data_IF_164508207689
#
_entry.id   IF_164508207689
#
_cell.length_a   1.000
_cell.length_b   1.000
_cell.length_c   1.000
_cell.angle_alpha   90.00
_cell.angle_beta   90.00
_cell.angle_gamma   90.00
#
_symmetry.space_group_name_H-M   'P 1'
#
loop_
_entity.id
_entity.type
_entity.pdbx_description
1 polymer ?
#
# COMPACT_ATOMS: atom_id res chain seq x y z
N UNK A 1 47.87 -46.91 -7.42
CA UNK A 1 46.77 -45.99 -7.80
C UNK A 1 45.49 -45.80 -8.02
N UNK A 2 44.36 -46.93 -8.07
CA UNK A 2 43.14 -46.67 -8.06
C UNK A 2 42.97 -45.98 -7.01
N UNK A 3 43.43 -46.09 -5.48
CA UNK A 3 42.71 -44.99 -4.14
C UNK A 3 42.90 -43.52 -4.53
N UNK A 4 44.17 -43.24 -5.18
CA UNK A 4 44.55 -42.00 -5.60
C UNK A 4 43.19 -41.08 -6.33
N UNK A 5 43.15 -42.38 -7.43
CA UNK A 5 42.51 -41.68 -8.52
C UNK A 5 40.29 -41.60 -7.68
N UNK A 6 40.35 -42.44 -6.63
CA UNK A 6 39.05 -42.12 -6.15
C UNK A 6 38.85 -40.85 -5.25
N UNK A 7 40.37 -40.44 -4.47
CA UNK A 7 40.09 -39.45 -3.80
C UNK A 7 39.89 -38.37 -4.84
N UNK A 8 40.71 -38.26 -5.65
CA UNK A 8 40.83 -36.97 -7.02
C UNK A 8 39.44 -36.87 -7.43
N UNK A 9 38.69 -38.12 -7.58
CA UNK A 9 37.35 -37.79 -8.16
C UNK A 9 35.99 -37.21 -7.33
N UNK A 10 36.39 -37.49 -6.10
CA UNK A 10 36.02 -37.52 -5.02
C UNK A 10 35.59 -35.70 -4.19
N UNK A 11 37.04 -35.58 -4.28
CA UNK A 11 37.46 -34.16 -4.55
C UNK A 11 36.93 -32.76 -5.62
N UNK A 12 36.79 -33.27 -6.94
CA UNK A 12 35.84 -32.72 -7.86
C UNK A 12 34.63 -33.06 -7.91
N UNK A 13 33.82 -33.75 -7.55
CA UNK A 13 32.37 -33.83 -7.31
C UNK A 13 31.91 -32.49 -6.09
N UNK A 14 33.19 -32.64 -4.74
CA UNK A 14 32.86 -31.98 -3.86
C UNK A 14 32.85 -30.70 -4.26
N UNK A 15 33.91 -30.15 -5.04
CA UNK A 15 34.10 -28.57 -5.45
C UNK A 15 32.34 -27.97 -6.82
N UNK A 16 32.54 -29.33 -7.59
CA UNK A 16 30.94 -29.15 -8.60
C UNK A 16 29.76 -29.14 -7.29
N UNK A 17 29.40 -29.53 -6.42
CA UNK A 17 28.75 -29.62 -5.27
C UNK A 17 28.73 -27.85 -4.66
N UNK A 18 29.79 -27.92 -4.58
CA UNK A 18 29.42 -26.41 -3.51
C UNK A 18 30.08 -25.34 -4.88
N UNK A 19 30.04 -25.33 -6.37
CA UNK A 19 30.09 -24.48 -7.05
C UNK A 19 28.86 -24.08 -7.29
N UNK A 20 28.18 -24.61 -7.30
CA UNK A 20 26.13 -24.68 -7.74
C UNK A 20 25.55 -23.61 -6.71
N UNK A 21 25.83 -23.36 -5.84
CA UNK A 21 25.06 -22.72 -5.22
C UNK A 21 25.63 -20.71 -5.28
N UNK A 22 25.46 -20.27 -6.37
CA UNK A 22 25.35 -19.37 -6.36
C UNK A 22 24.30 -18.74 -7.46
N UNK A 23 22.99 -18.95 -7.09
CA UNK A 23 22.05 -18.35 -7.07
C UNK A 23 21.92 -16.88 -6.15
N UNK A 24 22.63 -15.87 -7.35
CA UNK A 24 23.07 -14.63 -6.80
C UNK A 24 21.50 -14.38 -6.39
N UNK A 25 21.10 -13.98 -5.12
CA UNK A 25 20.23 -13.50 -4.52
C UNK A 25 20.56 -11.76 -5.02
N UNK A 26 19.77 -11.29 -6.19
CA UNK A 26 19.87 -9.94 -6.48
C UNK A 26 19.32 -8.80 -5.74
N UNK A 27 20.82 -8.34 -5.06
CA UNK A 27 20.46 -7.67 -3.82
C UNK A 27 19.26 -6.38 -4.11
N UNK A 28 18.36 -6.76 -3.14
CA UNK A 28 17.05 -5.38 -3.40
C UNK A 28 17.04 -4.24 -3.39
N UNK A 29 18.36 -3.69 -3.01
CA UNK A 29 18.37 -2.66 -2.86
C UNK A 29 18.85 -1.66 -4.03
N UNK A 30 19.01 -1.79 -5.59
CA UNK A 30 18.76 -1.76 -7.04
C UNK A 30 17.74 -1.42 -7.41
N UNK A 31 16.77 -2.77 -7.35
CA UNK A 31 15.02 -2.52 -8.28
C UNK A 31 14.04 -1.63 -7.52
N UNK A 32 14.46 -1.31 -6.41
CA UNK A 32 13.05 -0.81 -5.45
C UNK A 32 13.32 0.63 -5.72
N UNK A 33 14.03 1.40 -6.04
CA UNK A 33 14.36 2.79 -6.47
C UNK A 33 13.76 3.04 -8.09
N UNK A 34 14.31 1.82 -8.80
CA UNK A 34 13.60 2.07 -10.18
C UNK A 34 12.17 2.10 -10.40
N UNK A 35 11.78 0.88 -9.50
CA UNK A 35 10.01 0.99 -9.22
C UNK A 35 9.53 1.95 -9.02
N UNK A 36 10.17 2.34 -7.68
CA UNK A 36 9.68 4.00 -7.74
C UNK A 36 9.38 4.96 -8.63
N UNK A 37 11.00 4.96 -8.82
CA UNK A 37 10.51 6.37 -10.52
C UNK A 37 9.69 5.92 -11.50
N UNK A 38 9.33 4.66 -11.62
CA UNK A 38 8.24 4.48 -12.33
C UNK A 38 7.03 4.87 -11.78
N UNK A 39 6.71 4.47 -10.47
CA UNK A 39 5.50 4.59 -9.80
C UNK A 39 5.16 6.03 -10.02
N UNK A 40 6.30 7.06 -9.77
CA UNK A 40 6.24 8.50 -9.51
C UNK A 40 5.46 9.13 -10.82
N UNK A 41 6.15 8.04 -11.86
CA UNK A 41 5.54 9.19 -13.53
C UNK A 41 4.49 8.54 -13.53
N UNK A 42 3.69 7.14 -13.26
CA UNK A 42 2.26 7.27 -13.70
C UNK A 42 1.55 8.07 -12.48
N UNK A 43 1.92 7.67 -11.26
CA UNK A 43 0.90 9.04 -10.28
C UNK A 43 1.19 10.33 -11.12
N UNK A 44 2.07 10.99 -11.36
CA UNK A 44 2.10 11.99 -11.66
C UNK A 44 1.29 12.36 -13.28
N UNK A 45 1.17 11.35 -13.98
CA UNK A 45 0.40 11.05 -15.58
C UNK A 45 -0.63 11.01 -15.15
N UNK A 46 -1.13 10.38 -13.79
CA UNK A 46 -2.38 10.35 -13.38
C UNK A 46 -3.45 11.38 -12.39
N UNK A 47 -2.35 12.47 -12.25
CA UNK A 47 -2.73 14.05 -11.63
C UNK A 47 -2.99 13.24 -10.21
N UNK A 48 -1.54 12.73 -9.68
CA UNK A 48 -1.51 12.82 -7.96
C UNK A 48 -0.18 13.54 -7.40
N UNK A 49 -0.42 14.74 -7.93
CA UNK A 49 1.46 15.55 -7.72
C UNK A 49 1.27 15.67 -6.16
N UNK A 50 0.20 15.96 -5.25
CA UNK A 50 0.67 15.90 -3.70
C UNK A 50 1.21 14.72 -2.82
N UNK A 51 0.19 13.73 -3.51
CA UNK A 51 0.90 12.64 -3.14
C UNK A 51 2.36 12.05 -3.36
N UNK A 52 2.76 12.63 -4.46
CA UNK A 52 4.13 12.02 -4.97
C UNK A 52 5.13 12.95 -4.14
N UNK A 53 4.76 14.47 -3.94
CA UNK A 53 5.16 15.51 -2.86
C UNK A 53 5.33 14.54 -1.82
N UNK A 54 4.48 14.29 -1.51
CA UNK A 54 4.72 13.14 0.36
C UNK A 54 6.15 12.01 0.24
N UNK A 55 6.03 11.36 -1.26
CA UNK A 55 6.45 10.50 -1.08
C UNK A 55 8.13 10.63 -1.18
N UNK A 56 8.06 12.11 -2.03
CA UNK A 56 9.51 12.45 -2.15
C UNK A 56 10.30 12.97 -0.86
N UNK A 57 9.61 13.74 -0.23
CA UNK A 57 10.07 14.04 1.20
C UNK A 57 10.37 12.83 2.26
N UNK A 58 9.44 11.75 2.09
CA UNK A 58 9.99 10.43 3.05
C UNK A 58 11.18 10.25 1.52
N UNK A 59 11.07 9.35 0.97
CA UNK A 59 11.74 8.75 0.29
C UNK A 59 13.50 9.06 0.63
N UNK A 60 13.49 10.48 0.68
CA UNK A 60 14.55 11.13 0.83
C UNK A 60 15.36 10.78 2.21
N UNK A 61 14.67 10.12 3.37
CA UNK A 61 14.88 10.12 4.44
C UNK A 61 14.94 8.38 5.17
N UNK A 62 13.95 7.52 4.26
CA UNK A 62 13.97 6.13 4.66
C UNK A 62 13.48 5.54 3.27
N UNK A 63 14.33 5.10 2.57
CA UNK A 63 13.71 4.65 1.12
C UNK A 63 13.01 3.39 1.18
N UNK A 64 13.96 2.76 2.16
CA UNK A 64 12.83 1.12 2.37
C UNK A 64 11.63 1.25 2.58
N UNK A 65 11.16 2.05 2.87
CA UNK A 65 9.45 1.99 3.92
C UNK A 65 8.19 1.87 2.38
N UNK A 66 8.80 1.80 1.53
CA UNK A 66 8.14 2.23 0.20
C UNK A 66 8.52 1.38 -1.19
N UNK A 67 8.94 -0.22 -0.30
CA UNK A 67 9.51 -1.70 -1.48
C UNK A 67 8.02 -2.02 -1.33
N UNK A 68 7.81 -2.75 -2.46
CA UNK A 68 6.60 -4.09 -2.46
C UNK A 68 5.40 -3.65 -1.91
N UNK A 69 4.35 -2.30 -2.15
CA UNK A 69 3.74 -1.98 -1.78
C UNK A 69 2.74 -1.55 -2.58
N UNK A 70 1.16 -1.83 -2.07
CA UNK A 70 0.06 -0.61 -2.92
C UNK A 70 -0.12 0.28 -2.17
N UNK A 71 0.27 1.75 -2.61
CA UNK A 71 -0.30 3.00 -2.18
C UNK A 71 -1.98 3.12 -2.93
N UNK A 72 -2.60 3.85 -1.55
CA UNK A 72 -3.56 4.42 -1.62
C UNK A 72 -3.92 5.54 -1.66
N UNK A 73 -3.79 6.45 -2.72
CA UNK A 73 -3.74 7.77 -2.74
C UNK A 73 -4.72 9.44 -3.18
N UNK A 74 -4.87 9.50 -2.17
CA UNK A 74 -5.95 10.57 -2.16
C UNK A 74 -5.96 11.27 -3.28
N UNK A 75 -7.13 12.24 -3.71
CA UNK A 75 -6.77 13.84 -5.01
C UNK A 75 -6.10 14.56 -3.95
N UNK A 76 -5.66 15.45 -5.06
CA UNK A 76 -4.80 16.58 -4.82
C UNK A 76 -5.37 17.64 -3.62
N UNK A 77 -7.34 17.96 -4.14
CA UNK A 77 -7.62 18.75 -3.35
C UNK A 77 -8.21 18.49 -1.63
N UNK A 78 -8.46 17.14 -1.78
CA UNK A 78 -8.70 16.43 -0.07
C UNK A 78 -7.31 16.74 0.43
N UNK A 79 -6.20 16.37 -0.20
CA UNK A 79 -5.26 15.94 0.86
C UNK A 79 -4.51 18.20 0.82
N UNK A 80 -4.64 18.88 -0.22
CA UNK A 80 -4.27 20.30 0.10
C UNK A 80 -5.33 20.96 1.34
N UNK A 81 -6.20 20.09 1.49
CA UNK A 81 -7.44 20.94 2.59
C UNK A 81 -7.12 20.64 4.03
N UNK A 82 -6.30 18.84 4.10
CA UNK A 82 -6.14 18.51 5.16
C UNK A 82 -4.80 18.61 6.02
N UNK A 83 -4.78 18.68 7.78
CA UNK A 83 -4.09 19.30 7.90
C UNK A 83 -3.15 18.14 8.32
N UNK A 84 -2.55 17.39 7.51
CA UNK A 84 -1.74 15.85 7.58
C UNK A 84 -0.74 16.40 8.51
N UNK A 85 -0.02 17.82 8.56
CA UNK A 85 1.55 17.58 9.74
C UNK A 85 0.82 17.24 11.04
N UNK A 86 -0.48 18.31 11.26
CA UNK A 86 -1.40 18.58 12.34
C UNK A 86 -1.81 16.74 13.37
N UNK A 87 -1.94 15.92 12.28
CA UNK A 87 -2.99 14.62 12.74
C UNK A 87 -1.65 13.59 12.41
N UNK A 88 -0.70 13.63 11.89
CA UNK A 88 0.36 12.67 11.33
C UNK A 88 1.58 12.92 10.97
N UNK A 89 2.58 11.97 11.23
CA UNK A 89 3.86 12.44 10.61
C UNK A 89 3.56 11.98 9.08
N UNK A 90 4.66 12.50 8.15
CA UNK A 90 4.27 12.06 6.79
C UNK A 90 4.49 10.35 6.84
N UNK A 91 5.51 9.96 7.41
CA UNK A 91 5.39 8.27 7.07
C UNK A 91 4.36 7.83 7.75
N UNK A 92 3.67 8.39 9.07
CA UNK A 92 2.61 7.43 9.57
C UNK A 92 1.25 7.78 8.55
N UNK A 93 1.24 8.84 7.88
CA UNK A 93 0.30 9.45 6.78
C UNK A 93 0.55 8.41 5.27
N UNK A 94 1.62 8.15 5.20
CA UNK A 94 1.86 7.27 3.78
C UNK A 94 1.90 5.81 4.76
N UNK A 95 2.11 5.65 5.17
CA UNK A 95 2.02 3.98 5.83
C UNK A 95 0.57 4.01 6.15
N UNK A 96 -0.36 4.94 6.42
CA UNK A 96 -2.12 4.39 6.36
C UNK A 96 -2.26 4.67 5.62
N UNK A 97 -1.97 4.80 4.64
CA UNK A 97 -2.50 4.84 2.70
C UNK A 97 -1.46 4.27 2.13
N UNK A 98 -0.97 3.06 2.39
CA UNK A 98 -0.86 1.39 1.78
C UNK A 98 -0.91 0.73 2.61
N UNK A 99 -0.80 -0.55 1.60
CA UNK A 99 -0.55 -1.83 2.12
C UNK A 99 0.76 -2.70 1.61
N UNK A 100 0.63 -3.35 2.25
CA UNK A 100 2.21 -3.98 2.60
C UNK A 100 2.12 -5.39 1.70
N UNK A 101 1.74 -4.93 0.76
CA UNK A 101 1.52 -6.21 -1.01
C UNK A 101 1.30 -5.61 -2.31
N UNK A 102 1.91 -5.40 -3.04
CA UNK A 102 1.29 -5.30 -3.93
C UNK A 102 0.41 -5.52 -5.12
N UNK A 103 -0.80 -5.19 -5.02
CA UNK A 103 -1.97 -5.31 -5.44
C UNK A 103 -2.80 -4.44 -6.40
N UNK A 104 -2.95 -5.24 -7.57
CA UNK A 104 -3.89 -4.68 -8.51
C UNK A 104 -5.35 -5.17 -7.97
N UNK A 105 -6.53 -4.34 -8.59
CA UNK A 105 -7.47 -4.30 -8.30
C UNK A 105 -8.59 -5.15 -8.30
N UNK A 106 -7.74 -6.11 -9.47
CA UNK A 106 -8.65 -7.65 -9.76
C UNK A 106 -8.14 -8.38 -8.47
N UNK A 107 -7.05 -8.50 -7.67
CA UNK A 107 -6.51 -9.03 -6.43
C UNK A 107 -7.65 -8.31 -5.44
N UNK A 108 -7.85 -7.21 -4.99
CA UNK A 108 -8.45 -6.32 -4.04
C UNK A 108 -9.97 -6.98 -4.48
N UNK A 109 -10.50 -6.95 -5.84
CA UNK A 109 -11.64 -7.52 -5.85
C UNK A 109 -12.37 -8.79 -5.47
N UNK A 110 -11.32 -9.99 -4.89
CA UNK A 110 -11.41 -10.71 -4.73
C UNK A 110 -11.58 -10.72 -3.32
N UNK A 111 -11.22 -9.99 -2.15
CA UNK A 111 -11.33 -9.70 -1.11
C UNK A 111 -12.93 -9.83 -0.57
N UNK A 112 -13.01 -10.70 0.15
CA UNK A 112 -14.63 -10.72 0.46
C UNK A 112 -15.21 -9.12 1.65
N UNK A 113 -16.76 -9.12 1.51
CA UNK A 113 -17.21 -8.24 2.13
C UNK A 113 -17.14 -8.34 3.46
N UNK A 114 -16.61 -7.02 4.06
CA UNK A 114 -16.58 -6.85 5.50
C UNK A 114 -14.98 -7.97 6.07
N UNK A 115 -14.02 -8.32 5.65
CA UNK A 115 -12.95 -8.48 5.45
C UNK A 115 -12.02 -7.50 5.74
N UNK A 116 -10.98 -7.65 6.88
CA UNK A 116 -9.96 -6.67 7.27
C UNK A 116 -8.43 -6.87 6.67
N UNK A 117 -7.91 -6.21 6.10
CA UNK A 117 -6.76 -5.89 5.59
C UNK A 117 -5.76 -5.03 6.23
N UNK A 118 -4.65 -5.60 6.74
CA UNK A 118 -3.37 -4.32 7.25
C UNK A 118 -3.01 -3.36 6.24
N UNK A 119 -2.84 -1.93 7.01
CA UNK A 119 -1.68 -1.10 6.54
C UNK A 119 -0.67 -1.37 6.98
N UNK A 120 0.16 -0.41 5.85
CA UNK A 120 1.46 -0.54 6.39
C UNK A 120 1.94 0.24 7.68
N UNK A 121 1.19 0.70 8.15
CA UNK A 121 1.22 1.48 9.51
C UNK A 121 0.57 0.51 10.73
N UNK A 122 1.78 0.15 11.76
CA UNK A 122 1.22 -1.20 12.49
C UNK A 122 0.00 -0.60 13.27
N UNK A 123 -0.84 -1.55 13.65
CA UNK A 123 -1.99 -1.77 14.59
C UNK A 123 -3.17 -0.87 13.82
N UNK A 124 -3.05 -0.45 12.36
CA UNK A 124 -4.12 0.11 11.26
C UNK A 124 -4.36 -0.80 10.62
N UNK A 125 -5.78 -0.72 10.28
CA UNK A 125 -6.38 -1.86 9.49
C UNK A 125 -7.67 -1.17 8.89
N UNK A 126 -7.83 -1.80 7.30
CA UNK A 126 -8.40 -1.21 6.31
C UNK A 126 -9.67 -2.37 6.42
N UNK A 127 -11.01 -1.99 6.77
CA UNK A 127 -12.15 -2.70 6.62
C UNK A 127 -12.77 -2.33 5.39
N UNK A 128 -12.86 -3.55 4.56
CA UNK A 128 -13.12 -3.93 3.04
C UNK A 128 -14.70 -3.58 3.53
N UNK A 129 -15.34 -2.73 2.55
CA UNK A 129 -16.61 -3.52 1.72
C UNK A 129 -16.88 -2.98 0.44
N UNK A 130 -16.89 -4.34 -0.15
CA UNK A 130 -17.08 -4.52 -1.52
C UNK A 130 -18.51 -4.78 -1.78
N UNK A 131 -18.86 -4.06 -2.74
CA UNK A 131 -20.11 -4.11 -3.83
C UNK A 131 -19.65 -4.61 -5.00
N UNK A 132 -18.45 -5.03 -5.56
CA UNK A 132 -18.16 -5.36 -6.71
C UNK A 132 -17.32 -4.36 -7.27
N UNK A 133 -17.37 -4.14 -8.59
CA UNK A 133 -16.37 -3.54 -9.21
C UNK A 133 -16.62 -1.87 -9.24
N UNK A 134 -17.57 -1.34 -9.43
CA UNK A 134 -17.78 0.02 -9.02
C UNK A 134 -17.94 0.44 -7.69
N UNK A 135 -18.09 -0.94 -6.72
CA UNK A 135 -18.63 0.14 -5.62
C UNK A 135 -17.54 -0.40 -4.55
N UNK A 136 -16.07 -0.25 -4.52
CA UNK A 136 -15.19 -1.16 -3.27
C UNK A 136 -14.61 0.35 -2.76
N UNK A 137 -14.69 -0.32 -1.48
CA UNK A 137 -14.59 0.93 -0.03
C UNK A 137 -13.64 0.01 0.63
N UNK A 138 -12.32 1.03 1.59
CA UNK A 138 -11.31 0.98 2.48
C UNK A 138 -11.73 1.58 3.53
N UNK A 139 -12.29 1.53 4.82
CA UNK A 139 -12.49 2.27 5.77
C UNK A 139 -13.78 3.18 5.16
N UNK A 140 -14.55 2.69 4.30
CA UNK A 140 -15.34 4.33 4.01
C UNK A 140 -14.92 5.19 2.88
N UNK A 141 -13.91 4.62 2.70
CA UNK A 141 -12.88 5.42 1.29
C UNK A 141 -13.27 4.74 0.01
N UNK A 142 -13.80 5.37 -1.12
CA UNK A 142 -14.39 4.68 -2.21
C UNK A 142 -12.69 4.84 -2.76
N UNK A 143 -12.47 3.44 -3.79
CA UNK A 143 -11.23 3.47 -4.92
C UNK A 143 -12.04 3.72 -5.84
N UNK A 144 -11.71 4.83 -6.61
CA UNK A 144 -12.03 5.68 -7.63
C UNK A 144 -11.08 5.63 -9.00
N UNK A 145 -9.62 4.98 -8.97
CA UNK A 145 -9.07 5.19 -10.02
C UNK A 145 -7.82 3.83 -9.64
N UNK A 146 -8.24 2.75 -9.91
CA UNK A 146 -7.82 1.67 -10.24
C UNK A 146 -6.38 1.26 -11.12
N UNK A 147 -5.27 0.60 -10.38
CA UNK A 147 -4.25 0.34 -11.60
C UNK A 147 -3.75 1.61 -11.90
N UNK A 148 -3.25 2.54 -11.29
CA UNK A 148 -2.25 3.99 -11.55
C UNK A 148 -1.12 2.98 -12.23
N UNK A 149 -0.35 2.95 -11.17
CA UNK A 149 0.55 1.82 -11.39
C UNK A 149 0.55 0.30 -11.71
N UNK A 150 1.46 0.13 -12.65
CA UNK A 150 1.05 -1.34 -13.85
C UNK A 150 2.19 -2.28 -13.79
N UNK A 151 3.43 -1.01 -14.22
CA UNK A 151 4.36 -1.70 -15.11
C UNK A 151 5.81 -2.00 -13.78
N UNK A 152 5.74 -1.68 -12.34
CA UNK A 152 6.22 -1.56 -11.41
C UNK A 152 6.25 -2.88 -10.65
N UNK A 153 7.17 -2.67 -9.69
CA UNK A 153 6.49 -3.88 -8.07
C UNK A 153 5.40 -3.31 -7.24
N UNK A 154 5.33 -1.87 -7.37
CA UNK A 154 4.56 -0.33 -6.42
C UNK A 154 3.69 -0.71 -7.31
N UNK A 155 2.08 -1.01 -6.73
CA UNK A 155 1.10 -0.77 -7.31
C UNK A 155 0.33 0.27 -6.77
N UNK A 156 -0.50 1.35 -7.18
CA UNK A 156 -1.41 2.25 -6.84
C UNK A 156 -2.67 2.16 -7.22
N UNK A 157 -3.83 2.78 -6.48
CA UNK A 157 -5.07 2.85 -7.10
C UNK A 157 -5.54 4.86 -6.13
N UNK A 158 -6.03 4.98 -6.91
CA UNK A 158 -6.83 6.74 -6.32
C UNK A 158 -8.36 6.16 -5.54
N UNK A 159 -8.20 7.07 -4.29
CA UNK A 159 -9.07 7.34 -3.30
C UNK A 159 -10.00 8.44 -3.01
N UNK A 160 -11.09 8.15 -2.76
CA UNK A 160 -12.25 9.50 -2.70
C UNK A 160 -12.17 10.00 -1.24
N UNK A 161 -10.93 10.71 -0.69
CA UNK A 161 -10.95 11.29 0.36
C UNK A 161 -9.55 10.63 1.00
N UNK A 162 -9.19 10.69 2.39
CA UNK A 162 -8.50 10.72 3.06
C UNK A 162 -8.75 9.21 4.16
N UNK A 163 -7.98 8.38 4.38
CA UNK A 163 -8.33 7.42 5.09
C UNK A 163 -8.50 7.88 6.60
N UNK A 164 -9.49 7.44 7.59
CA UNK A 164 -9.09 8.31 9.17
C UNK A 164 -8.24 8.01 10.06
N UNK A 165 -7.61 8.94 10.14
CA UNK A 165 -6.36 8.75 11.56
C UNK A 165 -6.61 7.88 12.81
N UNK A 166 -5.97 7.08 13.44
CA UNK A 166 -6.45 6.13 14.28
C UNK A 166 -7.13 6.35 14.84
N UNK A 167 -6.56 7.92 15.73
CA UNK A 167 -7.29 8.40 16.67
C UNK A 167 -8.95 8.86 16.32
N UNK A 168 -9.47 9.03 15.18
CA UNK A 168 -10.39 9.36 14.93
C UNK A 168 -11.54 8.42 14.52
N UNK A 169 -10.96 7.19 14.58
CA UNK A 169 -11.80 5.73 15.16
C UNK A 169 -12.23 5.52 15.94
N UNK A 170 -11.80 6.00 17.10
CA UNK A 170 -12.41 5.58 18.99
C UNK A 170 -13.91 6.62 19.22
N UNK A 171 -14.11 7.50 18.13
CA UNK A 171 -14.71 8.52 18.76
C UNK A 171 -16.72 8.22 18.25
N UNK A 172 -16.68 7.48 16.78
CA UNK A 172 -17.93 6.94 16.97
C UNK A 172 -18.53 5.65 17.48
N UNK A 173 -17.83 4.97 18.77
CA UNK A 173 -17.89 3.93 19.52
C UNK A 173 -19.38 4.92 20.75
N UNK A 174 -20.41 4.01 21.00
CA UNK A 174 -21.13 4.50 21.74
C UNK A 174 -20.47 3.91 23.24
N UNK A 175 -20.71 5.03 24.12
CA UNK A 175 -19.85 5.00 25.09
C UNK A 175 -20.88 3.95 25.98
N UNK A 176 -21.18 2.66 25.81
CA UNK A 176 -21.67 1.75 26.37
C UNK A 176 -20.80 1.46 27.79
N UNK A 177 -21.11 1.93 28.68
CA UNK A 177 -20.36 2.20 30.29
C UNK A 177 -21.01 0.85 30.68
N UNK A 178 -20.54 -0.33 30.13
CA UNK A 178 -20.35 -1.46 30.98
C UNK A 178 -19.40 -2.05 30.59
N UNK A 179 -19.14 -2.32 31.97
CA UNK A 179 -17.46 -2.88 32.10
C UNK A 179 -18.21 -4.53 32.82
N UNK A 180 -17.88 -5.40 31.80
CA UNK A 180 -17.69 -7.19 32.15
C UNK A 180 -16.53 -7.55 30.90
N UNK A 181 -15.62 -7.80 31.70
CA UNK A 181 -14.44 -8.36 31.02
C UNK A 181 -15.06 -9.99 30.54
N UNK A 182 -14.49 -10.26 29.07
CA UNK A 182 -14.96 -11.65 28.38
C UNK A 182 -14.17 -12.18 29.25
N UNK A 183 -14.39 -13.30 30.48
CA UNK A 183 -13.85 -14.56 30.31
C UNK A 183 -13.56 -15.44 28.94
N UNK A 184 -12.59 -15.59 28.62
CA UNK A 184 -12.63 -16.90 27.45
C UNK A 184 -12.96 -17.90 28.52
N UNK A 185 -14.03 -18.64 28.14
CA UNK A 185 -14.03 -19.87 28.35
C UNK A 185 -14.31 -20.77 27.48
N UNK A 186 -13.71 -21.96 27.15
CA UNK A 186 -13.59 -22.86 26.32
C UNK A 186 -14.62 -24.12 26.85
N UNK A 187 -15.33 -24.57 25.55
CA UNK A 187 -16.76 -25.43 26.21
C UNK A 187 -15.75 -27.00 26.32
N UNK A 188 -15.63 -27.39 27.75
CA UNK A 188 -15.32 -28.65 27.84
C UNK A 188 -16.15 -29.72 28.06
N UNK A 189 -16.48 -30.45 27.09
CA UNK A 189 -17.47 -31.68 27.35
C UNK A 189 -17.63 -32.21 28.70
N UNK A 190 -19.05 -32.16 28.84
CA UNK A 190 -20.06 -33.50 29.79
C UNK A 190 -21.16 -33.63 28.63
N UNK A 191 -20.87 -34.98 29.06
CA UNK A 191 -22.64 -35.94 28.33
C UNK A 191 -23.28 -35.34 29.83
N UNK A 192 -24.63 -35.50 29.91
CA UNK A 192 -25.58 -36.59 29.75
C UNK A 192 -27.12 -36.21 29.90
N UNK A 193 -27.85 -36.85 29.61
CA UNK A 193 -29.24 -37.20 29.67
C UNK A 193 -30.59 -36.21 30.18
N UNK A 194 -31.37 -35.77 29.39
CA UNK A 194 -33.20 -36.22 29.50
C UNK A 194 -33.67 -35.67 30.53
N UNK A 195 -35.26 -34.87 30.70
CA UNK A 195 -36.12 -35.17 30.71
C UNK A 195 -37.21 -34.03 29.75
N UNK A 196 -38.16 -34.55 29.18
CA UNK A 196 -39.73 -34.13 28.50
C UNK A 196 -39.93 -32.25 29.53
N UNK A 197 -40.84 -31.68 28.88
CA UNK A 197 -42.17 -32.17 28.23
C UNK A 197 -42.59 -30.62 27.82
N UNK A 198 -43.49 -30.13 26.89
CA UNK A 198 -43.61 -28.88 26.36
C UNK A 198 -44.78 -28.16 27.14
N UNK A 199 -44.99 -26.95 26.64
CA UNK A 199 -46.00 -26.16 26.33
C UNK A 199 -45.75 -24.81 25.06
N UNK A 200 -46.14 -24.82 23.59
CA UNK A 200 -47.72 -24.67 22.87
C UNK A 200 -48.08 -23.33 22.89
N UNK A 201 -47.85 -22.65 21.93
CA UNK A 201 -48.80 -21.69 21.11
C UNK A 201 -49.95 -20.52 22.07
N UNK A 202 -49.52 -19.69 21.48
CA UNK A 202 -50.53 -18.65 20.42
C UNK A 202 -50.07 -17.04 20.02
N UNK A 203 -50.73 -17.04 18.98
CA UNK A 203 -50.57 -16.52 17.73
C UNK A 203 -51.36 -15.05 18.40
N UNK A 204 -50.93 -13.56 18.04
CA UNK A 204 -52.03 -12.72 17.65
C UNK A 204 -51.88 -11.39 17.08
N UNK A 205 -52.25 -11.31 15.50
CA UNK A 205 -52.61 -10.25 15.11
C UNK A 205 -51.67 -8.65 14.59
N UNK A 206 -51.75 -8.04 13.73
CA UNK A 206 -51.64 -7.15 13.37
C UNK A 206 -52.03 -5.78 13.50
N UNK A 207 -52.20 -4.91 12.66
CA UNK A 207 -50.81 -4.36 12.55
C UNK A 207 -52.04 -1.99 12.76
N UNK A 208 -50.91 -1.32 13.36
CA UNK A 208 -51.29 0.45 13.20
C UNK A 208 -50.64 1.20 12.23
N UNK A 209 -50.84 1.40 11.21
CA UNK A 209 -50.79 2.60 10.64
C UNK A 209 -50.79 4.10 11.92
N UNK A 210 -50.17 5.43 11.60
CA UNK A 210 -50.62 6.55 11.49
C UNK A 210 -49.66 7.18 10.70
N UNK A 211 -50.02 8.15 9.76
CA UNK A 211 -49.36 9.11 9.41
C UNK A 211 -49.60 10.04 9.52
N UNK A 212 -48.26 11.37 9.45
CA UNK A 212 -48.51 12.53 10.00
C UNK A 212 -47.28 13.74 9.00
N UNK A 213 -48.07 14.01 7.90
CA UNK A 213 -47.76 15.07 7.36
C UNK A 213 -47.38 15.90 7.91
N UNK A 214 -46.63 16.34 7.61
CA UNK A 214 -45.77 18.07 7.65
C UNK A 214 -45.75 18.86 6.58
N UNK A 215 -46.60 20.04 5.81
CA UNK A 215 -46.88 21.08 4.89
C UNK A 215 -46.03 22.01 4.82
N UNK A 216 -45.67 22.50 3.85
CA UNK A 216 -45.30 23.84 3.46
C UNK A 216 -44.59 24.46 4.81
N UNK A 217 -43.16 25.26 4.12
CA UNK A 217 -43.38 26.32 3.42
C UNK A 217 -42.01 26.88 2.67
N UNK A 218 -41.82 26.84 0.98
CA UNK A 218 -40.81 27.79 0.66
C UNK A 218 -41.08 28.82 0.64
N UNK A 219 -40.45 30.46 0.69
CA UNK A 219 -40.01 30.97 -0.78
C UNK A 219 -38.79 31.32 -0.83
N UNK A 220 -37.77 31.28 -1.87
CA UNK A 220 -37.16 32.42 -2.93
C UNK A 220 -36.27 33.12 -2.23
N UNK A 221 -34.89 32.89 -2.85
CA UNK A 221 -34.59 33.68 -4.25
C UNK A 221 -33.76 34.95 -3.71
N UNK A 222 -32.19 35.28 -3.72
CA UNK A 222 -31.29 35.89 -4.38
C UNK A 222 -30.07 35.62 -4.27
N UNK A 223 -30.04 35.33 -5.82
CA UNK A 223 -28.88 35.97 -6.86
C UNK A 223 -28.18 36.41 -6.47
N UNK A 224 -26.66 36.82 -5.72
CA UNK A 224 -25.65 37.90 -5.74
C UNK A 224 -24.21 37.07 -6.30
N UNK A 225 -23.97 37.78 -7.59
CA UNK A 225 -22.68 37.73 -8.43
C UNK A 225 -21.80 38.85 -8.05
N UNK A 226 -21.11 38.32 -7.08
CA UNK A 226 -19.48 39.16 -7.30
C UNK A 226 -18.33 38.40 -8.20
N UNK A 227 -18.11 39.24 -8.96
CA UNK A 227 -17.21 39.24 -10.17
C UNK A 227 -15.93 39.79 -9.56
N UNK A 228 -15.17 39.74 -8.82
CA UNK A 228 -13.84 40.31 -8.69
C UNK A 228 -13.05 39.94 -10.07
N UNK A 229 -12.46 41.11 -10.95
CA UNK A 229 -11.29 41.51 -11.68
C UNK A 229 -10.01 41.03 -11.35
N UNK A 230 -9.55 40.16 -12.39
CA UNK A 230 -8.05 39.99 -12.06
C UNK A 230 -6.95 40.83 -12.61
N UNK A 231 -5.97 40.62 -11.47
CA UNK A 231 -4.35 41.82 -11.56
C UNK A 231 -3.84 40.72 -12.73
N UNK A 232 -3.33 41.75 -14.07
CA UNK A 232 -2.47 41.42 -15.08
C UNK A 232 -1.17 40.96 -14.93
N UNK A 233 -0.34 39.91 -15.76
CA UNK A 233 0.65 39.90 -16.31
C UNK A 233 1.75 40.42 -15.95
N UNK A 234 3.33 39.57 -15.86
CA UNK A 234 4.10 39.62 -16.61
C UNK A 234 4.93 39.16 -15.38
N UNK A 235 6.14 38.63 -16.60
CA UNK A 235 7.14 37.23 -16.00
C UNK A 235 8.42 38.00 -15.62
N UNK A 236 9.47 37.45 -14.54
CA UNK A 236 10.62 37.42 -14.32
C UNK A 236 11.08 36.42 -14.82
N UNK A 237 12.18 36.53 -15.61
CA UNK A 237 13.81 35.88 -16.31
C UNK A 237 14.10 35.57 -15.35
N UNK A 238 14.69 34.52 -15.00
CA UNK A 238 15.74 34.22 -13.99
C UNK A 238 16.74 32.83 -14.84
N UNK A 239 17.91 33.36 -15.05
CA UNK A 239 19.28 32.83 -16.18
C UNK A 239 18.85 30.60 -15.74
N UNK A 240 19.01 30.68 -17.31
CA UNK A 240 19.35 29.18 -17.30
C UNK A 240 21.26 29.17 -16.47
N UNK A 241 21.50 27.86 -15.73
CA UNK A 241 23.09 27.58 -15.53
C UNK A 241 23.08 26.07 -15.86
N UNK A 242 23.78 25.63 -16.63
CA UNK A 242 24.87 25.11 -17.02
C UNK A 242 24.66 23.44 -16.36
N UNK A 243 24.15 22.63 -17.57
CA UNK A 243 24.34 20.95 -17.36
C UNK A 243 25.92 20.73 -17.51
N UNK A 244 26.64 20.29 -16.62
CA UNK A 244 27.86 19.29 -16.35
C UNK A 244 27.35 17.77 -17.33
N UNK A 245 27.90 17.37 -18.31
CA UNK A 245 27.28 16.08 -18.50
C UNK A 245 28.52 15.32 -18.16
N UNK A 246 28.33 14.39 -17.51
CA UNK A 246 29.25 13.66 -16.41
C UNK A 246 29.17 12.04 -17.21
N UNK A 247 30.50 11.76 -18.01
CA UNK A 247 31.31 10.51 -18.74
C UNK A 247 31.40 9.86 -17.78
N UNK A 248 30.65 8.88 -17.39
CA UNK A 248 31.16 7.11 -16.59
C UNK A 248 31.78 6.16 -17.55
N UNK A 249 32.98 6.52 -17.54
CA UNK A 249 33.84 5.64 -18.13
C UNK A 249 33.99 4.00 -17.39
N UNK A 250 32.84 3.29 -17.84
CA UNK A 250 32.91 1.72 -18.18
C UNK A 250 34.61 1.28 -18.67
N UNK A 251 35.57 1.71 -18.14
CA UNK A 251 36.74 1.10 -18.85
C UNK A 251 38.33 0.11 -18.14
N UNK A 252 37.61 -0.11 -16.72
CA UNK A 252 38.36 -0.68 -15.78
C UNK A 252 38.51 -2.07 -15.53
N UNK A 253 37.26 -2.84 -15.40
CA UNK A 253 36.81 -3.58 -14.85
C UNK A 253 36.91 -5.24 -16.12
N UNK A 254 37.34 -5.07 -17.09
CA UNK A 254 37.65 -6.18 -18.15
C UNK A 254 39.13 -6.09 -18.52
N UNK A 255 39.82 -5.23 -18.20
CA UNK A 255 41.36 -5.72 -17.95
C UNK A 255 41.91 -6.05 -16.75
N UNK A 256 41.09 -6.39 -15.97
CA UNK A 256 41.36 -7.73 -14.96
C UNK A 256 41.67 -8.71 -14.75
N UNK A 257 40.30 -8.96 -15.65
CA UNK A 257 39.98 -10.41 -15.64
C UNK A 257 41.10 -11.01 -16.52
N UNK A 258 41.45 -10.22 -17.46
CA UNK A 258 42.15 -11.10 -18.83
C UNK A 258 43.36 -11.16 -18.33
N UNK A 259 43.95 -10.56 -17.73
CA UNK A 259 45.35 -10.54 -17.24
C UNK A 259 45.67 -11.86 -15.90
N UNK A 260 44.48 -12.00 -15.11
CA UNK A 260 44.33 -13.84 -14.13
C UNK A 260 44.39 -14.71 -15.14
N UNK A 261 43.47 -14.87 -16.28
CA UNK A 261 43.72 -15.69 -16.95
C UNK A 261 44.91 -16.49 -17.94
N UNK A 262 45.81 -15.66 -17.87
CA UNK A 262 47.39 -15.38 -18.52
C UNK A 262 47.74 -16.39 -17.80
N UNK A 263 48.07 -16.52 -16.28
CA UNK A 263 48.82 -16.57 -15.24
C UNK A 263 48.68 -18.73 -14.65
N UNK A 264 47.39 -18.79 -14.98
CA UNK A 264 46.90 -19.97 -14.60
C UNK A 264 47.20 -20.52 -15.54
N UNK A 265 47.62 -20.79 -17.08
CA UNK A 265 47.57 -21.10 -18.48
C UNK A 265 48.98 -21.90 -18.37
N UNK A 266 50.28 -21.08 -18.08
CA UNK A 266 51.46 -21.28 -17.40
C UNK A 266 51.74 -22.95 -16.80
N UNK A 267 51.49 -22.79 -15.57
CA UNK A 267 51.27 -23.64 -14.92
C UNK A 267 51.18 -25.01 -15.06
N UNK A 268 50.33 -25.61 -16.15
CA UNK A 268 50.13 -26.67 -16.67
C UNK A 268 51.16 -27.19 -17.85
N UNK A 269 52.03 -26.63 -18.01
CA UNK A 269 52.99 -26.87 -19.38
C UNK A 269 54.28 -27.34 -19.28
N UNK A 270 54.80 -27.34 -17.32
CA UNK A 270 56.21 -27.96 -17.01
C UNK A 270 55.94 -28.66 -16.10
#
# INVERSE_FOLDING_TARGET
MRAIQTYVTLFFILVIITTTSTGAQKSPHHGNNHDLSIAIEEMEKANYFSFVMLINMLHSTNPRLLANITFLMPRDKPLSRSNIIQQDSISEFLLRHSIPSPLLFEHLNLIPNGSIVPSSLPHYTLKVSNGGRLNYFLNNVKIISRNICSLGSIKCHGIDGILPSPSAINDDSPRDNNHTSPFISCPSSHNNSEHDSPHDNSEHDSPHNNSSEHDSSRPDDNTHTHVAPPPTSSPTLVPKSDSSTIREDTSGFVVLLGLLSCVMGIAMAM
#
